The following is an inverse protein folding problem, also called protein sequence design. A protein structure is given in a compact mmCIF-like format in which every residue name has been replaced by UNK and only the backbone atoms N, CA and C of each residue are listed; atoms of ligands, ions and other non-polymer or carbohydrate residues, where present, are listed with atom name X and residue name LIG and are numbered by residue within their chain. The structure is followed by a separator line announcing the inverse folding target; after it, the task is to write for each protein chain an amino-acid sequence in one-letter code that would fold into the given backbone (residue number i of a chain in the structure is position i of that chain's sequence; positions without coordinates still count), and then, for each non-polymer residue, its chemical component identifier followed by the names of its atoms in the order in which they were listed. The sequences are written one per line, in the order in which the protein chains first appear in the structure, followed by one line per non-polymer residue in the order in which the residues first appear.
data_IF_578807357359
#
_entry.id   IF_578807357359
#
_cell.length_a   1.000
_cell.length_b   1.000
_cell.length_c   1.000
_cell.angle_alpha   90.00
_cell.angle_beta   90.00
_cell.angle_gamma   90.00
#
_symmetry.space_group_name_H-M   'P 1'
#
loop_
_entity.id
_entity.type
_entity.pdbx_description
1 polymer ?
#
# COMPACT_ATOMS: atom_id res chain seq x y z
N UNK A 1 -3.00 -15.79 -31.60
CA UNK A 1 -3.57 -16.24 -30.51
C UNK A 1 -3.17 -17.79 -30.07
N UNK A 2 -2.72 -18.05 -29.04
CA UNK A 2 -2.52 -19.56 -28.17
C UNK A 2 -3.55 -20.01 -28.21
N UNK A 3 -3.65 -21.30 -28.56
CA UNK A 3 -5.18 -21.75 -28.92
C UNK A 3 -5.58 -22.74 -27.46
N UNK A 4 -4.83 -22.42 -26.35
CA UNK A 4 -4.55 -23.13 -24.95
C UNK A 4 -5.80 -24.06 -25.34
N UNK A 5 -5.03 -25.36 -25.74
CA UNK A 5 -5.67 -26.46 -25.92
C UNK A 5 -6.46 -27.31 -24.33
N UNK A 6 -5.59 -27.03 -23.24
CA UNK A 6 -6.02 -27.63 -22.25
C UNK A 6 -5.67 -26.65 -20.88
N UNK A 7 -6.18 -27.70 -20.08
CA UNK A 7 -6.46 -26.56 -18.91
C UNK A 7 -5.48 -26.22 -18.09
N UNK A 8 -5.17 -24.95 -17.48
CA UNK A 8 -3.68 -24.93 -16.97
C UNK A 8 -3.95 -25.17 -15.46
N UNK A 9 -3.13 -25.68 -14.74
CA UNK A 9 -2.79 -25.56 -13.21
C UNK A 9 -1.71 -24.60 -12.80
N UNK A 10 -2.38 -23.97 -12.10
CA UNK A 10 -1.40 -22.89 -11.57
C UNK A 10 -1.41 -23.04 -9.56
N UNK A 11 -0.51 -22.80 -8.97
CA UNK A 11 0.27 -22.67 -7.69
C UNK A 11 0.93 -21.59 -7.02
N UNK A 12 -0.07 -20.38 -6.53
CA UNK A 12 0.53 -19.70 -6.05
C UNK A 12 2.38 -19.64 -5.67
N UNK A 13 2.26 -20.64 -5.12
CA UNK A 13 3.79 -20.85 -4.43
C UNK A 13 4.98 -20.91 -5.25
N UNK A 14 4.28 -21.54 -6.59
CA UNK A 14 5.39 -21.75 -7.63
C UNK A 14 5.72 -20.44 -8.28
N UNK A 15 6.04 -19.23 -7.92
CA UNK A 15 6.25 -17.98 -8.50
C UNK A 15 7.26 -17.86 -7.14
N UNK A 16 7.12 -18.00 -5.79
CA UNK A 16 7.48 -17.89 -4.74
C UNK A 16 8.76 -19.22 -4.56
N UNK A 17 8.42 -20.46 -5.03
CA UNK A 17 9.59 -20.75 -4.93
C UNK A 17 10.79 -20.59 -6.49
N UNK A 18 10.45 -20.28 -7.10
CA UNK A 18 11.64 -19.84 -8.22
C UNK A 18 12.24 -18.51 -7.16
N UNK A 19 11.37 -17.48 -6.90
CA UNK A 19 11.94 -16.58 -6.07
C UNK A 19 12.08 -16.61 -4.61
N UNK A 20 12.71 -17.54 -4.05
CA UNK A 20 13.24 -18.10 -2.63
C UNK A 20 13.58 -17.16 -2.05
N UNK A 21 13.44 -16.02 -1.04
CA UNK A 21 14.34 -15.02 -0.50
C UNK A 21 14.76 -13.87 -1.03
N UNK A 22 14.37 -14.18 -2.59
CA UNK A 22 15.31 -13.04 -3.75
C UNK A 22 14.34 -11.58 -3.07
N UNK A 23 14.86 -10.34 -3.42
CA UNK A 23 14.05 -9.08 -3.38
C UNK A 23 13.34 -9.17 -4.45
N UNK A 24 12.17 -8.93 -4.35
CA UNK A 24 11.60 -8.24 -5.15
C UNK A 24 10.84 -7.28 -4.68
N UNK A 25 9.94 -6.67 -6.26
CA UNK A 25 9.64 -5.03 -6.11
C UNK A 25 8.89 -4.77 -7.00
N UNK A 26 7.43 -4.51 -6.07
CA UNK A 26 6.28 -4.16 -7.08
C UNK A 26 5.75 -1.92 -6.65
N UNK A 27 5.92 -1.57 -7.52
CA UNK A 27 5.34 -0.48 -7.97
C UNK A 27 3.97 -0.26 -7.71
N UNK A 28 3.14 0.60 -6.82
CA UNK A 28 2.02 1.00 -7.17
C UNK A 28 1.56 2.22 -7.05
N UNK A 29 0.91 2.71 -8.29
CA UNK A 29 0.76 4.30 -8.84
C UNK A 29 -0.54 4.52 -8.74
N UNK A 30 -1.38 6.04 -8.54
CA UNK A 30 -2.87 6.44 -9.25
C UNK A 30 -3.08 7.73 -8.73
N UNK A 31 -4.39 7.93 -8.19
CA UNK A 31 -4.95 9.15 -7.80
C UNK A 31 -6.21 8.47 -6.37
N UNK A 32 -6.13 9.50 -6.01
CA UNK A 32 -6.49 9.60 -4.45
C UNK A 32 -7.93 10.77 -4.33
N UNK A 33 -9.03 10.55 -4.55
CA UNK A 33 -10.22 11.25 -4.72
C UNK A 33 -10.87 11.25 -3.05
N UNK A 34 -10.98 12.44 -2.71
CA UNK A 34 -11.97 12.88 -1.36
C UNK A 34 -13.23 12.80 -1.87
N UNK A 35 -14.11 12.69 -0.85
CA UNK A 35 -15.26 13.41 -0.54
C UNK A 35 -15.71 14.02 0.91
N UNK A 36 -15.84 15.47 0.59
CA UNK A 36 -15.58 16.46 2.34
C UNK A 36 -16.85 15.90 2.93
N UNK A 37 -17.74 16.14 2.59
CA UNK A 37 -18.97 15.89 3.30
C UNK A 37 -20.00 15.81 1.79
N UNK A 38 -20.88 14.15 2.62
CA UNK A 38 -21.95 13.42 2.07
C UNK A 38 -22.75 14.15 0.61
N UNK A 39 -23.09 15.42 1.00
CA UNK A 39 -23.52 16.13 0.01
C UNK A 39 -22.80 16.80 -1.08
N UNK A 40 -21.21 16.63 -0.87
CA UNK A 40 -20.44 17.49 -2.14
C UNK A 40 -20.25 16.73 -3.27
N UNK A 41 -19.71 16.44 -3.86
CA UNK A 41 -19.12 15.80 -4.95
C UNK A 41 -17.64 15.51 -4.13
N UNK A 42 -17.36 14.03 -5.16
CA UNK A 42 -16.40 13.36 -5.11
C UNK A 42 -14.95 14.15 -6.10
N UNK A 43 -14.07 14.80 -5.34
CA UNK A 43 -13.07 15.16 -6.21
C UNK A 43 -11.88 14.68 -6.01
N UNK A 44 -10.83 14.77 -7.21
CA UNK A 44 -9.47 14.75 -6.98
C UNK A 44 -8.64 15.74 -6.15
N UNK A 45 -7.57 14.73 -4.62
CA UNK A 45 -7.24 15.62 -4.13
C UNK A 45 -5.97 15.41 -3.93
N UNK A 46 -5.70 14.01 -4.60
CA UNK A 46 -3.79 13.74 -5.06
C UNK A 46 -3.36 12.69 -6.20
N UNK A 47 -2.11 12.95 -6.45
CA UNK A 47 -1.56 11.60 -6.71
C UNK A 47 -1.14 10.73 -6.11
N UNK A 48 -0.90 9.27 -6.34
CA UNK A 48 -0.03 8.91 -5.60
C UNK A 48 1.65 8.08 -6.23
N UNK A 49 2.52 7.93 -5.54
CA UNK A 49 3.57 6.44 -6.28
C UNK A 49 3.93 6.17 -5.12
N UNK A 50 3.77 4.56 -5.03
CA UNK A 50 4.42 4.26 -4.30
C UNK A 50 5.30 2.74 -4.34
N UNK A 51 5.74 1.56 -3.35
CA UNK A 51 6.51 0.80 -3.82
C UNK A 51 6.35 -0.11 -2.70
N UNK A 52 6.61 -1.61 -2.96
CA UNK A 52 6.78 -2.40 -1.94
C UNK A 52 8.12 -3.50 -2.09
N UNK A 53 9.62 -3.07 -1.07
CA UNK A 53 10.28 -3.98 -1.53
C UNK A 53 10.23 -5.67 -0.44
N UNK A 54 9.85 -6.29 -0.87
CA UNK A 54 9.39 -8.05 -0.41
C UNK A 54 10.56 -8.80 -0.33
N UNK A 55 10.50 -9.78 0.45
CA UNK A 55 11.14 -11.05 0.40
C UNK A 55 9.78 -12.14 1.04
N UNK A 56 10.31 -13.56 0.59
CA UNK A 56 8.84 -14.35 0.57
C UNK A 56 10.26 -15.51 0.97
N UNK A 57 10.08 -16.22 2.03
CA UNK A 57 10.66 -16.99 2.56
C UNK A 57 9.53 -18.49 2.83
N UNK A 58 9.90 -19.72 1.75
CA UNK A 58 8.91 -20.76 1.92
C UNK A 58 9.45 -21.50 3.16
N UNK A 59 8.53 -21.54 4.20
CA UNK A 59 9.13 -22.96 4.64
C UNK A 59 7.31 -23.92 5.14
N UNK A 60 7.80 -25.21 5.60
CA UNK A 60 6.90 -26.31 5.98
C UNK A 60 5.71 -26.06 7.01
N UNK A 61 5.28 -26.04 6.95
CA UNK A 61 4.18 -25.72 7.75
C UNK A 61 2.82 -26.95 7.78
N UNK A 62 2.58 -27.23 9.25
CA UNK A 62 2.18 -28.66 9.39
C UNK A 62 0.47 -28.63 8.59
N UNK A 63 -0.24 -27.96 8.62
CA UNK A 63 -1.47 -28.10 7.75
C UNK A 63 -1.70 -27.93 6.35
N UNK A 64 -0.45 -26.85 5.63
CA UNK A 64 -0.77 -27.03 4.42
C UNK A 64 0.94 -27.48 3.85
N UNK A 65 1.29 -27.96 4.28
CA UNK A 65 2.34 -28.68 3.92
C UNK A 65 3.65 -27.73 3.71
N UNK A 66 3.53 -26.27 3.08
CA UNK A 66 4.74 -25.32 2.86
C UNK A 66 3.93 -23.95 2.99
N UNK A 67 3.92 -22.72 3.27
CA UNK A 67 3.89 -21.75 3.30
C UNK A 67 5.02 -20.37 3.10
N UNK A 68 4.93 -19.40 2.45
CA UNK A 68 5.68 -18.72 2.24
C UNK A 68 5.52 -17.41 3.41
N UNK A 69 6.13 -17.00 4.50
CA UNK A 69 6.58 -16.15 4.87
C UNK A 69 6.70 -14.82 4.33
N UNK A 70 5.91 -13.55 4.42
CA UNK A 70 6.21 -12.86 3.65
C UNK A 70 7.21 -11.38 4.81
N UNK A 71 7.87 -10.49 4.08
CA UNK A 71 8.51 -9.53 4.89
C UNK A 71 8.86 -8.72 3.72
N UNK A 72 8.19 -7.60 3.86
CA UNK A 72 8.08 -6.40 3.13
C UNK A 72 8.07 -4.86 3.99
N UNK A 73 8.82 -4.06 2.80
CA UNK A 73 8.98 -2.63 3.70
C UNK A 73 8.25 -1.94 2.80
N UNK A 74 6.70 -0.56 2.68
CA UNK A 74 6.14 -0.23 2.15
C UNK A 74 6.45 1.26 2.55
N UNK A 75 6.54 2.15 1.11
CA UNK A 75 6.48 3.46 1.29
C UNK A 75 5.92 4.07 -0.37
N UNK A 76 4.65 5.11 0.36
CA UNK A 76 3.96 5.43 -0.50
C UNK A 76 3.72 7.10 0.04
N UNK A 77 4.12 7.71 -1.32
CA UNK A 77 4.28 9.49 -1.77
C UNK A 77 2.87 10.04 -1.89
N UNK A 78 2.67 10.98 -1.46
CA UNK A 78 1.66 11.53 -1.90
C UNK A 78 1.79 13.31 -2.81
N UNK A 79 1.43 13.25 -4.10
CA UNK A 79 1.95 13.77 -5.02
C UNK A 79 0.92 14.92 -5.36
N UNK A 80 1.06 16.10 -5.90
CA UNK A 80 0.48 17.05 -6.31
C UNK A 80 -0.29 16.35 -7.65
N UNK A 81 -1.80 16.65 -7.89
CA UNK A 81 -2.15 15.92 -8.21
C UNK A 81 -1.97 15.91 -9.97
N UNK A 82 -1.61 17.42 -10.51
CA UNK A 82 -1.24 18.14 -11.90
C UNK A 82 0.45 17.98 -12.01
N UNK A 83 0.90 18.21 -11.00
CA UNK A 83 2.50 17.88 -11.03
C UNK A 83 3.21 17.03 -11.30
N UNK A 84 2.56 16.28 -10.40
CA UNK A 84 3.12 15.08 -9.93
C UNK A 84 4.42 15.26 -8.88
N UNK A 85 4.73 16.35 -8.40
CA UNK A 85 5.77 16.95 -7.17
C UNK A 85 5.36 16.24 -6.03
N UNK A 86 6.34 15.97 -5.15
CA UNK A 86 5.48 15.05 -3.77
C UNK A 86 5.49 16.28 -2.90
N UNK A 87 4.16 16.19 -2.32
CA UNK A 87 3.76 16.97 -1.74
C UNK A 87 4.28 16.93 0.16
N UNK A 88 4.51 18.35 0.28
CA UNK A 88 4.79 18.07 1.88
C UNK A 88 4.18 19.35 2.98
N UNK A 89 3.14 19.72 2.28
CA UNK A 89 2.20 20.31 3.40
C UNK A 89 0.95 20.14 2.53
N UNK A 90 0.27 20.30 2.92
CA UNK A 90 -1.29 20.19 2.73
C UNK A 90 -2.29 21.28 3.45
N UNK A 91 -3.51 22.07 2.93
CA UNK A 91 -4.16 22.77 3.11
C UNK A 91 -6.11 22.44 3.07
N UNK A 92 -6.81 22.26 4.26
CA UNK A 92 -7.82 21.44 3.77
C UNK A 92 -8.47 23.08 3.48
N UNK A 93 -9.90 23.22 2.60
CA UNK A 93 -10.53 24.58 2.40
C UNK A 93 -10.68 25.61 3.24
N UNK A 94 -10.97 25.04 4.93
CA UNK A 94 -11.57 25.56 5.62
C UNK A 94 -10.31 25.66 6.87
N UNK A 95 -9.10 25.34 6.59
CA UNK A 95 -7.79 25.51 7.72
C UNK A 95 -7.74 27.20 7.20
N UNK A 96 -6.46 27.85 7.97
CA UNK A 96 -6.13 28.87 8.34
C UNK A 96 -4.75 28.80 7.82
N UNK A 97 -3.81 27.71 8.60
CA UNK A 97 -2.91 27.61 7.85
C UNK A 97 -2.74 26.01 7.24
N UNK A 98 -1.78 25.47 6.65
CA UNK A 98 -1.09 24.25 5.84
C UNK A 98 -0.39 23.88 7.15
N UNK A 99 -0.69 22.30 6.95
CA UNK A 99 -0.03 21.07 8.21
C UNK A 99 0.47 20.54 7.17
N UNK A 100 1.88 19.44 7.70
CA UNK A 100 2.70 18.94 7.04
C UNK A 100 1.77 17.82 6.59
N UNK A 101 2.32 16.74 5.31
CA UNK A 101 2.01 15.78 4.53
C UNK A 101 2.36 14.85 4.92
N UNK A 102 2.23 14.08 5.71
CA UNK A 102 2.97 12.28 6.53
C UNK A 102 2.19 10.95 5.38
N UNK A 103 3.67 11.20 4.99
CA UNK A 103 3.63 9.78 3.58
C UNK A 103 3.27 8.58 4.12
N UNK A 104 2.81 7.64 3.66
CA UNK A 104 2.76 5.84 4.02
C UNK A 104 4.32 5.22 3.87
N UNK A 105 5.16 4.87 5.74
CA UNK A 105 6.00 4.53 5.49
C UNK A 105 5.99 3.32 6.43
N UNK A 106 5.19 2.32 5.95
CA UNK A 106 5.25 1.01 6.86
C UNK A 106 6.71 0.00 6.70
N UNK A 107 7.58 0.66 8.29
CA UNK A 107 8.71 -0.07 7.91
C UNK A 107 9.02 -1.39 7.98
N UNK A 108 7.83 -2.28 8.67
CA UNK A 108 7.99 -3.74 8.47
C UNK A 108 6.64 -4.14 8.38
N UNK A 109 6.10 -4.84 7.38
CA UNK A 109 4.84 -5.40 6.91
C UNK A 109 5.21 -6.98 6.67
N UNK A 110 4.42 -7.83 7.99
CA UNK A 110 4.87 -9.39 7.68
C UNK A 110 3.50 -9.77 7.56
N UNK A 111 3.59 -10.89 7.23
CA UNK A 111 2.38 -12.72 6.31
C UNK A 111 2.49 -13.47 6.22
N UNK A 112 1.82 -13.75 5.93
CA UNK A 112 1.90 -15.82 5.15
C UNK A 112 1.34 -15.93 4.01
N UNK A 113 1.92 -16.39 2.94
CA UNK A 113 1.11 -16.50 1.90
C UNK A 113 1.02 -17.68 1.66
N UNK A 114 -0.18 -18.28 2.01
CA UNK A 114 -1.06 -19.39 1.83
C UNK A 114 -0.98 -20.24 0.35
N UNK A 115 -1.12 -21.75 0.19
CA UNK A 115 -0.72 -22.39 -1.05
C UNK A 115 -2.44 -22.02 -1.72
N UNK A 116 -2.61 -21.82 -2.50
CA UNK A 116 -3.71 -21.68 -3.62
C UNK A 116 -3.86 -22.07 -4.76
N UNK A 117 -4.48 -23.14 -5.16
CA UNK A 117 -4.43 -23.56 -7.04
C UNK A 117 -5.86 -22.87 -7.30
N UNK A 118 -5.29 -22.93 -8.52
CA UNK A 118 -6.17 -22.31 -9.93
C UNK A 118 -5.76 -23.19 -10.54
N UNK A 119 -7.34 -22.74 -11.56
CA UNK A 119 -7.78 -23.50 -12.64
C UNK A 119 -7.67 -22.92 -13.98
N UNK A 120 -6.84 -22.50 -14.69
CA UNK A 120 -7.24 -21.36 -15.99
C UNK A 120 -7.83 -22.44 -16.72
N UNK A 121 -9.31 -22.43 -17.41
CA UNK A 121 -9.88 -23.19 -18.63
C UNK A 121 -9.26 -22.73 -19.51
N UNK A 122 -9.18 -24.21 -20.46
CA UNK A 122 -9.05 -23.98 -21.73
C UNK A 122 -9.57 -22.84 -23.08
N UNK A 123 -8.74 -22.38 -23.66
CA UNK A 123 -9.26 -21.22 -24.17
C UNK A 123 -8.85 -19.73 -23.71
N UNK A 124 -8.02 -19.73 -22.41
CA UNK A 124 -8.06 -18.82 -21.62
C UNK A 124 -6.32 -18.58 -20.75
N UNK A 125 -6.22 -17.41 -21.61
CA UNK A 125 -4.61 -16.74 -21.19
C UNK A 125 -4.65 -16.98 -19.36
N UNK A 126 -5.29 -16.32 -19.01
CA UNK A 126 -5.84 -15.64 -17.09
C UNK A 126 -6.91 -15.91 -16.74
N UNK A 127 -6.98 -15.71 -15.68
CA UNK A 127 -8.35 -15.33 -14.99
C UNK A 127 -8.22 -14.46 -13.93
N UNK A 128 -9.15 -13.55 -13.65
CA UNK A 128 -8.91 -12.55 -12.52
C UNK A 128 -9.89 -12.77 -11.63
N UNK A 129 -9.13 -12.80 -10.59
CA UNK A 129 -9.46 -12.81 -9.22
C UNK A 129 -9.84 -11.09 -8.35
N UNK A 130 -11.34 -11.04 -7.76
CA UNK A 130 -11.46 -9.92 -7.12
C UNK A 130 -12.40 -9.93 -5.43
N UNK A 131 -10.54 -9.31 -4.67
CA UNK A 131 -10.82 -9.53 -3.13
C UNK A 131 -11.24 -7.92 -2.27
N UNK A 132 -12.60 -8.32 -1.92
CA UNK A 132 -12.83 -7.31 -0.90
C UNK A 132 -12.11 -7.75 0.95
N UNK A 133 -11.29 -6.73 1.09
CA UNK A 133 -11.58 -6.76 2.71
C UNK A 133 -12.01 -6.11 3.73
N UNK A 134 -13.10 -6.13 4.29
CA UNK A 134 -13.57 -4.62 5.19
C UNK A 134 -12.33 -5.09 6.59
N UNK A 135 -11.79 -3.90 6.75
CA UNK A 135 -11.60 -3.52 8.00
C UNK A 135 -11.84 -2.81 9.02
N UNK A 136 -12.27 -3.54 10.12
CA UNK A 136 -13.01 -2.49 11.45
C UNK A 136 -11.94 -3.23 12.42
N UNK A 137 -11.08 -2.01 12.83
CA UNK A 137 -10.58 -2.27 14.38
C UNK A 137 -10.33 -0.82 15.25
N UNK A 138 -10.45 -0.81 16.38
CA UNK A 138 -9.97 0.31 16.92
C UNK A 138 -9.10 1.23 16.65
N UNK A 139 -9.34 2.74 16.44
CA UNK A 139 -8.68 3.60 15.93
C UNK A 139 -7.51 3.81 16.61
N UNK A 140 -5.90 3.75 16.41
CA UNK A 140 -5.05 3.75 17.28
C UNK A 140 -5.00 5.12 17.76
N UNK A 141 -5.52 6.08 17.62
CA UNK A 141 -5.45 7.48 17.75
C UNK A 141 -6.41 7.67 19.02
N UNK A 142 -7.56 7.27 19.00
CA UNK A 142 -8.79 7.08 19.97
C UNK A 142 -8.73 6.50 20.90
N UNK A 143 -9.62 7.92 22.39
CA UNK A 143 -8.96 7.89 23.51
C UNK A 143 -8.09 8.71 23.85
N UNK A 144 -7.40 9.30 22.87
CA UNK A 144 -6.15 10.98 23.70
C UNK A 144 -6.27 11.99 23.30
N UNK A 145 -6.90 12.84 24.26
CA UNK A 145 -7.15 13.73 23.72
C UNK A 145 -6.31 14.91 22.82
N UNK A 146 -5.16 14.73 22.86
CA UNK A 146 -4.44 15.18 22.52
C UNK A 146 -4.58 14.77 20.64
N UNK A 147 -5.67 13.91 20.39
CA UNK A 147 -5.40 13.51 19.18
C UNK A 147 -6.80 13.52 18.34
N UNK A 148 -7.37 14.58 19.17
CA UNK A 148 -9.05 15.07 19.03
C UNK A 148 -8.92 15.64 17.37
N UNK A 149 -8.05 16.18 16.94
CA UNK A 149 -8.02 17.22 16.14
C UNK A 149 -7.64 15.86 14.47
N UNK A 150 -7.22 14.70 15.30
CA UNK A 150 -6.58 13.80 14.45
C UNK A 150 -7.18 12.51 13.94
N UNK A 151 -8.22 12.50 14.77
CA UNK A 151 -8.73 10.87 14.66
C UNK A 151 -10.28 11.28 14.00
N UNK A 152 -10.70 10.28 13.37
CA UNK A 152 -12.06 10.47 12.28
C UNK A 152 -13.19 9.76 13.32
N UNK A 153 -12.41 9.20 14.55
CA UNK A 153 -13.47 7.96 15.30
C UNK A 153 -12.92 7.02 16.00
N UNK A 154 -14.31 6.60 17.28
CA UNK A 154 -13.58 5.13 17.59
C UNK A 154 -12.93 4.35 17.04
N UNK A 155 -13.23 4.04 15.92
CA UNK A 155 -13.01 2.61 14.91
C UNK A 155 -12.30 3.50 13.69
N UNK A 156 -11.59 2.70 13.13
CA UNK A 156 -10.85 2.79 11.62
C UNK A 156 -12.43 1.94 11.00
N UNK A 157 -12.53 2.15 9.68
CA UNK A 157 -14.26 1.71 9.17
C UNK A 157 -13.23 1.58 7.33
N UNK A 158 -12.54 0.73 6.84
CA UNK A 158 -12.32 0.63 5.64
C UNK A 158 -12.40 -0.29 4.87
N UNK A 159 -12.16 -0.35 3.35
CA UNK A 159 -12.72 -1.29 2.39
C UNK A 159 -11.03 -1.59 1.98
N UNK A 160 -10.59 -1.95 1.57
CA UNK A 160 -9.97 -2.60 0.25
C UNK A 160 -10.10 -3.55 -0.47
N UNK A 161 -9.66 -3.38 -1.87
CA UNK A 161 -10.17 -3.53 -3.02
C UNK A 161 -8.84 -4.04 -3.61
N UNK A 162 -8.58 -5.59 -4.41
CA UNK A 162 -7.44 -6.11 -5.37
C UNK A 162 -7.99 -6.82 -6.43
N UNK A 163 -7.83 -6.72 -7.56
CA UNK A 163 -7.81 -7.18 -8.21
C UNK A 163 -6.66 -7.50 -9.24
N UNK A 164 -6.74 -8.99 -9.37
CA UNK A 164 -5.50 -9.80 -9.89
C UNK A 164 -5.63 -10.77 -10.59
N UNK A 165 -4.43 -11.24 -11.53
CA UNK A 165 -4.42 -12.29 -12.37
C UNK A 165 -3.68 -12.98 -12.29
N UNK A 166 -4.58 -14.52 -12.28
CA UNK A 166 -3.28 -15.50 -12.54
C UNK A 166 -3.37 -16.04 -14.37
N UNK A 167 -2.10 -16.09 -14.76
CA UNK A 167 -1.97 -16.16 -15.79
C UNK A 167 -1.03 -17.28 -16.07
N UNK A 168 -1.32 -17.77 -17.54
CA UNK A 168 -0.33 -18.89 -18.26
C UNK A 168 1.35 -18.21 -18.46
N UNK A 169 2.25 -18.99 -18.67
CA UNK A 169 3.43 -18.53 -18.77
C UNK A 169 3.72 -17.20 -20.35
N UNK A 170 2.58 -17.73 -21.19
CA UNK A 170 2.45 -17.43 -22.43
C UNK A 170 1.59 -16.70 -22.81
N UNK A 171 0.83 -15.84 -21.53
CA UNK A 171 -0.20 -15.09 -21.56
C UNK A 171 -0.17 -13.63 -22.28
N UNK A 172 -0.91 -13.32 -23.42
CA UNK A 172 -0.56 -11.36 -23.39
C UNK A 172 -1.85 -10.86 -23.20
N UNK A 173 -1.03 -9.37 -23.38
CA UNK A 173 -2.22 -8.42 -22.79
C UNK A 173 -2.92 -8.88 -21.37
N UNK A 174 -2.78 -9.50 -20.48
CA UNK A 174 -2.72 -9.38 -19.19
C UNK A 174 -3.03 -8.58 -18.30
N UNK A 175 -4.00 -8.09 -17.84
CA UNK A 175 -4.66 -6.17 -17.06
C UNK A 175 -3.49 -5.81 -15.59
N UNK A 176 -3.09 -5.19 -15.81
CA UNK A 176 -2.28 -4.98 -14.52
C UNK A 176 -3.28 -5.35 -13.23
N UNK A 177 -2.80 -5.78 -12.57
CA UNK A 177 -3.39 -5.81 -10.79
C UNK A 177 -3.80 -4.31 -11.02
N UNK A 178 -4.90 -4.41 -9.44
CA UNK A 178 -5.55 -3.13 -9.30
C UNK A 178 -5.33 -3.28 -7.81
N UNK A 179 -5.28 -2.17 -6.98
CA UNK A 179 -5.27 -1.81 -5.22
C UNK A 179 -6.35 -0.38 -5.49
N UNK A 180 -7.72 -0.64 -4.41
CA UNK A 180 -8.01 -0.16 -4.31
C UNK A 180 -8.52 0.43 -2.98
N UNK A 181 -8.85 1.46 -2.36
CA UNK A 181 -9.07 1.39 -1.04
C UNK A 181 -10.09 2.64 -0.49
N UNK A 182 -11.17 2.44 -0.10
CA UNK A 182 -12.28 3.56 0.78
C UNK A 182 -11.62 3.46 2.26
N UNK A 183 -11.56 4.65 2.64
CA UNK A 183 -11.03 4.63 4.15
C UNK A 183 -11.73 6.41 4.64
N UNK A 184 -11.82 6.49 5.48
CA UNK A 184 -11.77 7.99 6.47
C UNK A 184 -10.24 8.69 6.31
N UNK A 185 -10.40 9.87 6.41
CA UNK A 185 -9.36 10.79 5.77
C UNK A 185 -8.09 10.46 6.57
N UNK A 186 -7.17 10.74 6.33
CA UNK A 186 -5.56 10.38 7.14
C UNK A 186 -5.35 11.11 8.52
N UNK A 187 -4.95 10.74 9.57
CA UNK A 187 -4.70 11.62 10.77
C UNK A 187 -4.17 12.95 10.51
N UNK A 188 -2.71 12.73 9.55
CA UNK A 188 -2.01 14.42 9.82
C UNK A 188 -3.04 15.60 8.59
N UNK A 189 -4.19 15.10 7.66
CA UNK A 189 -5.26 15.67 7.63
C UNK A 189 -6.14 17.00 8.36
N UNK A 190 -5.92 16.41 9.75
CA UNK A 190 -6.25 17.38 10.98
C UNK A 190 -7.76 18.32 10.67
N UNK A 191 -8.64 17.23 10.44
CA UNK A 191 -10.26 17.62 9.94
C UNK A 191 -10.75 17.61 10.82
N UNK A 192 -10.70 17.11 12.63
CA UNK A 192 -11.53 16.91 13.67
C UNK A 192 -12.07 15.97 14.00
N UNK A 193 -12.15 15.93 14.96
CA UNK A 193 -12.72 14.48 15.35
C UNK A 193 -14.35 13.80 14.26
N UNK A 194 -14.78 12.72 14.07
CA UNK A 194 -16.14 12.67 13.77
C UNK A 194 -16.06 13.80 12.28
N UNK A 195 -14.87 14.12 12.07
CA UNK A 195 -16.01 14.62 10.48
C UNK A 195 -15.85 13.51 9.60
N UNK A 196 -16.77 13.59 8.49
CA UNK A 196 -17.46 12.57 7.66
C UNK A 196 -16.55 12.59 6.51
N UNK A 197 -14.99 13.53 6.27
CA UNK A 197 -14.68 13.14 4.93
C UNK A 197 -13.84 11.24 4.42
N UNK A 198 -14.39 10.98 3.10
CA UNK A 198 -14.07 9.75 2.58
C UNK A 198 -12.31 10.26 1.79
N UNK A 199 -11.44 9.19 1.79
CA UNK A 199 -11.23 8.90 0.59
C UNK A 199 -11.28 7.66 -0.05
N UNK A 200 -10.83 8.01 -1.01
CA UNK A 200 -11.27 6.76 -2.56
C UNK A 200 -9.41 6.83 -3.14
N UNK A 201 -9.06 6.10 -2.63
CA UNK A 201 -7.68 5.32 -3.69
C UNK A 201 -7.88 4.34 -4.54
N UNK A 202 -7.34 4.46 -6.03
CA UNK A 202 -7.14 3.79 -6.54
C UNK A 202 -5.89 3.66 -7.43
N UNK A 203 -5.88 2.56 -7.57
CA UNK A 203 -4.33 2.80 -8.00
C UNK A 203 -4.06 1.22 -9.10
N UNK A 204 -2.82 0.96 -9.90
CA UNK A 204 -2.84 -0.12 -10.40
C UNK A 204 -1.13 -0.47 -10.10
N UNK A 205 -1.47 -1.77 -10.05
CA UNK A 205 -0.07 -2.37 -9.57
C UNK A 205 0.82 -3.02 -10.70
N UNK A 206 2.33 -2.83 -10.84
CA UNK A 206 2.69 -3.80 -11.43
C UNK A 206 4.20 -4.11 -10.73
N UNK A 207 4.48 -5.77 -10.80
CA UNK A 207 5.84 -6.32 -10.31
C UNK A 207 7.23 -5.37 -11.22
N UNK A 208 8.54 -4.88 -10.62
CA UNK A 208 9.44 -4.62 -11.48
C UNK A 208 10.48 -5.37 -11.33
N UNK A 209 11.38 -5.61 -12.16
CA UNK A 209 12.93 -6.55 -12.08
C UNK A 209 13.82 -5.52 -10.92
N UNK A 210 13.78 -4.51 -10.91
CA UNK A 210 14.82 -4.18 -10.34
C UNK A 210 14.19 -2.69 -9.54
N UNK A 211 15.17 -2.23 -8.51
CA UNK A 211 14.80 -1.09 -7.72
C UNK A 211 14.52 0.30 -8.68
N UNK A 212 15.20 0.50 -9.55
CA UNK A 212 15.90 1.23 -10.59
C UNK A 212 14.43 1.72 -11.70
N UNK A 213 13.43 0.71 -11.34
CA UNK A 213 12.32 0.28 -12.35
C UNK A 213 10.99 1.26 -11.78
N UNK A 214 11.40 1.60 -11.07
CA UNK A 214 10.23 3.02 -9.84
C UNK A 214 10.31 3.84 -10.55
N UNK A 215 9.20 4.46 -9.67
CA UNK A 215 9.16 5.81 -10.35
C UNK A 215 10.51 6.66 -10.13
N UNK A 216 11.04 7.51 -10.65
CA UNK A 216 12.12 8.34 -10.65
C UNK A 216 12.15 8.86 -9.29
N UNK A 217 11.11 9.56 -8.52
CA UNK A 217 11.06 10.47 -7.49
C UNK A 217 11.28 10.44 -6.39
N UNK A 218 10.83 8.53 -6.28
CA UNK A 218 10.32 7.36 -5.27
C UNK A 218 12.05 7.32 -4.58
N UNK A 219 12.74 6.52 -6.45
CA UNK A 219 13.78 6.34 -5.97
C UNK A 219 15.08 7.16 -5.30
N UNK A 220 14.82 8.72 -6.21
CA UNK A 220 15.30 9.79 -5.55
C UNK A 220 15.94 9.75 -3.95
N UNK A 221 13.95 9.86 -3.53
CA UNK A 221 13.42 10.27 -2.11
C UNK A 221 14.10 8.81 -1.42
N UNK A 222 14.13 7.54 -1.73
CA UNK A 222 14.69 6.69 -0.63
C UNK A 222 15.79 6.07 -0.46
N UNK A 223 17.19 6.63 -1.56
CA UNK A 223 18.30 6.77 -1.54
C UNK A 223 18.89 7.92 -0.83
N UNK A 224 18.25 9.29 -0.94
CA UNK A 224 18.66 10.65 -0.04
C UNK A 224 18.07 10.21 1.35
N UNK A 225 17.24 9.85 1.84
CA UNK A 225 16.43 10.09 3.41
C UNK A 225 15.93 9.11 3.55
N UNK A 226 15.50 7.75 3.34
CA UNK A 226 15.14 6.50 3.93
C UNK A 226 16.01 5.23 3.56
N UNK A 227 17.17 5.12 3.29
CA UNK A 227 17.63 4.06 2.39
C UNK A 227 17.14 2.58 2.70
N UNK A 228 16.94 2.61 3.97
CA UNK A 228 16.32 1.36 4.52
C UNK A 228 15.07 0.96 3.37
N UNK A 229 14.21 1.34 2.82
CA UNK A 229 13.17 1.31 1.64
C UNK A 229 13.79 -0.13 1.01
N UNK A 230 15.10 0.50 0.77
CA UNK A 230 15.07 -0.03 -0.74
C UNK A 230 15.86 -1.61 -0.99
N UNK A 231 15.64 -1.88 0.06
CA UNK A 231 15.63 -3.35 0.79
C UNK A 231 14.98 -4.33 1.81
N UNK A 232 14.62 -4.84 2.02
CA UNK A 232 13.69 -5.55 3.04
C UNK A 232 14.81 -6.46 3.94
N UNK A 233 14.54 -6.79 4.96
CA UNK A 233 15.17 -7.38 5.96
C UNK A 233 14.77 -8.80 5.81
N UNK A 234 15.74 -9.93 5.97
CA UNK A 234 15.26 -11.64 5.63
C UNK A 234 14.48 -11.90 6.79
N UNK A 235 14.79 -11.18 8.32
CA UNK A 235 13.95 -11.67 9.39
C UNK A 235 14.08 -10.31 10.31
N UNK A 236 12.82 -9.76 11.29
CA UNK A 236 12.28 -9.14 12.03
C UNK A 236 11.39 -9.21 13.01
N UNK A 237 11.77 -8.78 14.13
CA UNK A 237 10.92 -9.21 15.46
C UNK A 237 10.08 -7.99 15.67
N UNK A 238 10.62 -6.97 14.62
CA UNK A 238 9.57 -5.62 14.78
C UNK A 238 8.20 -6.03 14.52
N UNK A 239 7.38 -5.43 15.27
CA UNK A 239 5.92 -5.69 14.83
C UNK A 239 5.42 -4.58 13.57
N UNK A 240 4.28 -5.19 13.20
CA UNK A 240 3.78 -4.61 11.83
C UNK A 240 3.14 -3.24 12.12
N UNK A 241 3.79 -2.23 11.35
CA UNK A 241 3.45 -0.79 11.10
C UNK A 241 2.55 -0.67 10.20
N UNK A 242 1.35 0.06 10.92
CA UNK A 242 0.36 0.66 9.50
C UNK A 242 0.91 2.84 9.72
N UNK A 243 0.15 2.89 8.77
CA UNK A 243 0.48 4.58 8.55
C UNK A 243 -0.39 5.45 10.00
N UNK A 244 -1.12 4.82 10.51
CA UNK A 244 -1.88 5.49 11.53
C UNK A 244 -1.12 5.59 12.78
N UNK A 245 -0.47 4.01 12.75
CA UNK A 245 0.73 3.64 13.99
C UNK A 245 2.29 4.60 13.81
N UNK A 246 2.79 4.70 12.24
CA UNK A 246 4.03 5.73 11.97
C UNK A 246 3.42 6.99 12.49
N UNK A 247 2.08 8.16 12.07
CA UNK A 247 1.48 9.45 12.28
C UNK A 247 1.62 9.13 13.76
N UNK A 248 0.93 8.17 14.78
CA UNK A 248 1.14 8.21 16.01
C UNK A 248 2.54 8.59 16.67
N UNK A 249 3.35 7.49 16.49
CA UNK A 249 5.05 7.59 16.84
C UNK A 249 5.78 9.15 16.36
N UNK A 250 5.33 9.35 15.47
CA UNK A 250 6.31 10.46 14.76
C UNK A 250 5.08 12.13 14.80
N UNK A 251 4.37 12.23 15.96
CA UNK A 251 3.36 13.22 16.14
C UNK A 251 3.79 14.50 16.65
N UNK A 252 5.47 14.22 17.49
CA UNK A 252 6.13 15.94 17.83
C UNK A 252 6.55 16.51 16.65
N UNK A 253 6.89 15.20 16.11
CA UNK A 253 7.93 16.03 14.09
C UNK A 253 6.76 16.57 13.38
N UNK A 254 5.67 15.81 13.48
CA UNK A 254 4.65 16.54 12.81
C UNK A 254 4.26 17.69 13.37
N UNK A 255 4.08 18.57 14.86
CA UNK A 255 3.81 19.40 15.31
C UNK A 255 4.79 20.43 15.13
N UNK A 256 5.91 19.73 14.97
CA UNK A 256 7.12 20.82 14.59
C UNK A 256 7.14 21.25 13.09
N UNK A 257 6.64 20.70 12.09
CA UNK A 257 5.94 21.53 10.74
C UNK A 257 7.34 20.54 9.92
N UNK A 258 8.07 18.82 10.82
CA UNK A 258 8.96 18.65 9.86
C UNK A 258 8.75 17.98 8.85
N UNK A 259 9.25 17.58 7.51
CA UNK A 259 9.02 17.09 6.37
C UNK A 259 9.37 15.89 6.69
N UNK A 260 8.14 14.91 5.89
CA UNK A 260 8.48 13.28 5.80
C UNK A 260 8.61 12.91 4.44
N UNK A 261 9.20 11.90 4.54
CA UNK A 261 9.10 10.77 5.15
C UNK A 261 10.41 10.73 6.44
N UNK A 262 10.19 10.63 7.51
CA UNK A 262 11.39 11.35 8.29
C UNK A 262 12.78 10.60 8.06
N UNK A 263 13.78 11.13 7.68
CA UNK A 263 15.15 10.10 8.10
C UNK A 263 15.77 8.86 8.65
N UNK A 264 15.93 7.82 8.25
CA UNK A 264 15.72 6.61 8.33
C UNK A 264 17.41 6.06 7.87
N UNK A 265 18.29 5.87 8.17
CA UNK A 265 19.22 4.75 7.74
C UNK A 265 19.41 3.57 8.59
N UNK A 266 20.33 2.87 8.09
CA UNK A 266 20.86 1.50 8.50
C UNK A 266 21.42 1.53 9.79
#
# INVERSE_FOLDING_TARGET
MNDYLDDYEFNNLDFYRKNHGLQLYYNWSGEICWQETPDKPQEKLFSIIGMNATKVFLKPDPEHGEVGYRINRELGLFCDPDTQEILHSWKSPTASQPVPVVHIANRIVQGSVKPKKFVIPKGKGYITSVMEIPLEYPHPLAGDSKYLDYCPGEKFKGVEYFISNTCRPDATEVPPAKWARDCPWMPWMKLGYAHPAKLRFETTIFRVDSFEQLHPSLVNLVREKVPIYEFTPTESDEPNVTSIQYFKKNFESYLRGDIFPLEERY
#
